data_IF_476790963168
#
_entry.id   IF_476790963168
#
_cell.length_a   1.000
_cell.length_b   1.000
_cell.length_c   1.000
_cell.angle_alpha   90.00
_cell.angle_beta   90.00
_cell.angle_gamma   90.00
#
_symmetry.space_group_name_H-M   'P 1'
#
loop_
_entity.id
_entity.type
_entity.pdbx_description
1 polymer ?
#
# COMPACT_ATOMS: atom_id res chain seq x y z
N UNK A 1 41.08 -21.47 -28.90
CA UNK A 1 39.42 -21.88 -28.85
C UNK A 1 39.04 -21.64 -27.67
N UNK A 2 37.63 -20.73 -27.80
CA UNK A 2 36.57 -20.02 -27.00
C UNK A 2 36.89 -18.86 -26.17
N UNK A 3 36.63 -17.75 -26.48
CA UNK A 3 35.82 -16.56 -26.04
C UNK A 3 34.81 -16.85 -24.80
N UNK A 4 35.24 -16.07 -23.45
CA UNK A 4 34.00 -16.34 -22.81
C UNK A 4 33.79 -14.83 -21.78
N UNK A 5 32.87 -14.13 -22.72
CA UNK A 5 32.53 -12.82 -21.56
C UNK A 5 31.42 -13.35 -20.76
N UNK A 6 31.86 -13.08 -19.02
CA UNK A 6 30.30 -12.68 -18.16
C UNK A 6 30.14 -11.43 -17.80
N UNK A 7 28.93 -10.95 -17.84
CA UNK A 7 28.36 -9.85 -17.98
C UNK A 7 28.10 -8.82 -16.48
N UNK A 8 27.73 -7.78 -16.58
CA UNK A 8 27.98 -6.79 -15.90
C UNK A 8 26.59 -6.76 -14.90
N UNK A 9 26.39 -7.05 -13.55
CA UNK A 9 25.58 -7.76 -12.98
C UNK A 9 24.95 -5.84 -12.61
N UNK A 10 24.11 -5.44 -13.55
CA UNK A 10 23.75 -4.07 -13.59
C UNK A 10 21.87 -4.70 -12.66
N UNK A 11 22.04 -5.15 -11.21
CA UNK A 11 20.78 -5.21 -10.71
C UNK A 11 20.29 -3.76 -10.08
N UNK A 12 19.93 -3.13 -11.16
CA UNK A 12 18.88 -2.18 -10.57
C UNK A 12 18.25 -2.65 -9.53
N UNK A 13 18.25 -2.29 -8.52
CA UNK A 13 17.16 -2.99 -7.31
C UNK A 13 16.20 -1.99 -7.55
N UNK A 14 14.71 -2.06 -8.76
CA UNK A 14 13.50 -0.84 -8.39
C UNK A 14 13.26 -0.60 -6.87
N UNK A 15 13.74 0.36 -6.17
CA UNK A 15 13.17 0.67 -5.20
C UNK A 15 11.46 0.97 -5.03
N UNK A 16 10.45 1.00 -4.68
CA UNK A 16 9.42 0.67 -4.53
C UNK A 16 9.41 2.45 -4.56
N UNK A 17 8.40 3.18 -5.80
CA UNK A 17 7.97 4.32 -5.81
C UNK A 17 7.31 4.69 -4.89
N UNK A 18 7.37 4.98 -3.57
CA UNK A 18 6.16 5.92 -3.26
C UNK A 18 5.65 6.96 -3.95
N UNK A 19 4.51 7.24 -3.98
CA UNK A 19 4.21 8.43 -4.35
C UNK A 19 2.89 9.08 -3.06
N UNK A 20 3.47 9.52 -2.47
CA UNK A 20 2.61 9.67 -1.33
C UNK A 20 2.03 11.27 -1.72
N UNK A 21 0.74 11.70 -1.47
CA UNK A 21 -0.01 12.87 -1.40
C UNK A 21 -0.39 12.86 0.11
N UNK A 22 0.21 13.25 0.96
CA UNK A 22 -0.39 13.80 1.85
C UNK A 22 -1.28 14.95 1.89
N UNK A 23 -2.37 15.23 1.77
CA UNK A 23 -3.33 16.24 2.04
C UNK A 23 -3.65 16.68 3.97
N UNK A 24 -3.04 17.27 4.06
CA UNK A 24 -2.95 17.60 5.52
C UNK A 24 -3.26 18.78 5.97
N UNK A 25 -4.61 19.55 6.83
CA UNK A 25 -5.01 20.76 7.04
C UNK A 25 -5.65 20.13 8.30
N UNK A 26 -4.79 20.80 9.13
CA UNK A 26 -4.62 21.44 10.57
C UNK A 26 -4.22 23.01 10.53
N UNK A 27 -4.84 23.46 10.33
CA UNK A 27 -4.88 25.40 10.44
C UNK A 27 -5.68 25.85 11.99
N UNK A 28 -4.34 26.09 12.94
CA UNK A 28 -4.73 26.74 14.55
C UNK A 28 -5.73 27.34 15.07
N UNK A 29 -6.68 27.69 13.49
CA UNK A 29 -8.12 28.43 13.60
C UNK A 29 -9.19 28.06 12.73
N UNK A 30 -9.02 27.00 12.03
CA UNK A 30 -10.27 26.72 11.26
C UNK A 30 -10.73 25.30 11.95
N UNK A 31 -12.30 25.56 11.81
CA UNK A 31 -12.93 24.43 12.28
C UNK A 31 -13.24 23.66 11.19
N UNK A 32 -12.24 22.74 10.91
CA UNK A 32 -11.55 21.41 10.15
C UNK A 32 -11.08 20.49 10.13
N UNK A 33 -11.66 19.38 10.20
CA UNK A 33 -10.89 17.95 10.29
C UNK A 33 -10.14 17.55 9.85
N UNK A 34 -9.31 16.49 9.94
CA UNK A 34 -8.19 15.89 8.98
C UNK A 34 -8.43 14.75 7.96
N UNK A 35 -8.23 15.03 6.64
CA UNK A 35 -8.54 13.82 5.43
C UNK A 35 -7.32 13.82 4.57
N UNK A 36 -7.33 12.66 4.21
CA UNK A 36 -6.30 12.54 3.30
C UNK A 36 -6.15 11.31 2.18
N UNK A 37 -5.72 11.14 1.12
CA UNK A 37 -5.24 9.52 0.71
C UNK A 37 -4.12 9.63 0.28
N UNK A 38 -3.48 8.53 0.57
CA UNK A 38 -2.24 7.94 -0.16
C UNK A 38 -2.17 7.05 -0.85
N UNK A 39 -0.86 7.20 -2.41
CA UNK A 39 -0.78 6.03 -3.52
C UNK A 39 0.42 4.82 -2.88
N UNK A 40 0.40 4.03 -3.42
CA UNK A 40 1.83 3.63 -3.41
C UNK A 40 1.82 2.34 -4.48
N UNK A 41 3.00 1.85 -5.32
CA UNK A 41 2.55 1.18 -5.68
C UNK A 41 3.83 -0.23 -5.73
N UNK A 42 3.85 -1.08 -5.40
CA UNK A 42 4.46 -2.60 -5.40
C UNK A 42 4.90 -2.88 -6.83
N UNK A 43 6.49 -3.06 -7.12
CA UNK A 43 6.90 -3.13 -8.83
C UNK A 43 6.45 -4.91 -8.74
N UNK A 44 6.02 -5.27 -10.14
CA UNK A 44 6.46 -6.67 -10.21
C UNK A 44 5.76 -7.55 -9.57
N UNK A 45 4.34 -8.10 -9.48
CA UNK A 45 3.93 -7.12 -10.75
C UNK A 45 2.88 -5.78 -10.15
N UNK A 46 2.98 -5.15 -10.97
CA UNK A 46 2.32 -3.95 -11.10
C UNK A 46 1.20 -3.45 -9.74
N UNK A 47 1.29 -3.53 -8.66
CA UNK A 47 -0.05 -2.94 -7.97
C UNK A 47 -0.33 -1.99 -7.56
N UNK A 48 -1.04 -0.99 -7.34
CA UNK A 48 -1.30 -0.16 -7.35
C UNK A 48 -2.32 -0.06 -6.08
N UNK A 49 -1.70 0.61 -4.71
CA UNK A 49 -2.55 0.70 -3.69
C UNK A 49 -3.46 2.51 -3.38
N UNK A 50 -4.80 2.50 -2.79
CA UNK A 50 -4.98 3.58 -2.57
C UNK A 50 -5.58 3.42 -1.03
N UNK A 51 -4.86 4.35 -0.23
CA UNK A 51 -5.03 4.20 1.07
C UNK A 51 -6.00 6.11 1.78
N UNK A 52 -7.17 6.27 2.08
CA UNK A 52 -8.07 7.49 2.64
C UNK A 52 -7.75 7.09 4.13
N UNK A 53 -7.91 7.91 5.00
CA UNK A 53 -8.20 8.26 6.49
C UNK A 53 -9.21 9.62 6.26
N UNK A 54 -9.95 9.38 6.65
CA UNK A 54 -10.75 11.09 7.62
C UNK A 54 -10.78 10.92 8.74
N UNK A 55 -10.77 11.76 9.62
CA UNK A 55 -10.87 12.42 11.30
C UNK A 55 -11.81 13.89 10.88
N UNK A 56 -13.46 14.00 10.40
CA UNK A 56 -13.85 15.16 10.45
C UNK A 56 -14.27 15.81 11.88
N UNK A 57 -13.92 17.40 12.10
CA UNK A 57 -14.44 18.22 13.10
C UNK A 57 -15.45 18.25 13.49
N UNK A 58 -15.77 18.17 14.34
CA UNK A 58 -17.20 17.83 15.09
C UNK A 58 -17.94 16.49 14.98
N UNK A 59 -18.58 16.20 16.03
CA UNK A 59 -18.53 14.42 15.34
C UNK A 59 -20.20 14.44 14.98
N UNK A 60 -20.19 14.97 13.79
CA UNK A 60 -21.62 15.18 12.50
C UNK A 60 -20.93 13.87 11.74
N UNK A 61 -20.31 13.31 11.45
CA UNK A 61 -19.69 12.23 11.00
C UNK A 61 -19.02 11.29 11.31
N UNK A 62 -18.88 10.13 11.35
CA UNK A 62 -17.85 9.16 11.77
C UNK A 62 -16.66 9.65 11.41
N UNK A 63 -15.35 9.07 12.45
CA UNK A 63 -13.75 8.70 11.46
C UNK A 63 -14.12 7.84 10.53
N UNK A 64 -13.28 7.48 9.60
CA UNK A 64 -13.33 6.98 8.14
C UNK A 64 -12.22 6.44 7.37
N UNK A 65 -11.50 5.05 7.40
CA UNK A 65 -10.71 4.46 6.74
C UNK A 65 -11.17 3.95 5.28
N UNK A 66 -10.72 3.84 4.37
CA UNK A 66 -10.89 3.05 2.71
C UNK A 66 -10.00 2.84 2.19
N UNK A 67 -9.52 1.44 1.41
CA UNK A 67 -8.86 1.14 0.72
C UNK A 67 -8.85 0.82 -0.62
N UNK A 68 -8.14 0.96 -1.69
CA UNK A 68 -8.12 0.29 -2.52
C UNK A 68 -7.41 -0.29 -3.39
N UNK A 69 -7.24 -0.59 -4.18
CA UNK A 69 -6.53 -1.77 -4.91
C UNK A 69 -6.57 -2.19 -6.39
N UNK A 70 -5.73 -2.22 -7.23
CA UNK A 70 -5.38 -2.32 -8.81
C UNK A 70 -4.54 -2.97 -9.01
N UNK A 71 -4.54 -3.40 -10.44
CA UNK A 71 -3.72 -3.98 -11.64
C UNK A 71 -3.37 -2.78 -12.05
N UNK A 72 -4.27 -1.83 -12.46
CA UNK A 72 -4.14 -0.88 -13.66
C UNK A 72 -3.64 0.97 -12.78
N UNK A 73 -2.64 1.06 -13.55
CA UNK A 73 -2.30 2.49 -12.39
C UNK A 73 -3.77 3.58 -11.89
N UNK A 74 -3.35 3.55 -10.58
CA UNK A 74 -4.33 4.32 -9.84
C UNK A 74 -3.61 5.47 -9.61
N UNK A 75 -4.32 6.64 -9.80
CA UNK A 75 -3.53 8.32 -9.74
C UNK A 75 -4.37 8.68 -8.97
N UNK A 76 -3.89 9.48 -7.69
CA UNK A 76 -4.43 9.70 -6.37
C UNK A 76 -4.36 10.86 -7.33
N UNK A 77 -5.90 11.41 -6.90
CA UNK A 77 -6.68 12.42 -7.16
C UNK A 77 -7.62 13.31 -6.18
N UNK A 78 -8.23 14.09 -6.39
CA UNK A 78 -9.99 14.70 -5.72
C UNK A 78 -10.77 13.31 -6.09
N UNK A 79 -10.74 13.32 -6.94
CA UNK A 79 -12.47 12.52 -7.61
C UNK A 79 -11.69 10.97 -7.66
N UNK A 80 -10.84 10.47 -7.02
CA UNK A 80 -10.30 8.88 -6.35
C UNK A 80 -10.78 9.41 -4.76
N UNK A 81 -10.04 10.16 -4.07
CA UNK A 81 -10.82 10.57 -2.50
C UNK A 81 -12.14 10.47 -2.69
N UNK A 82 -12.84 11.08 -3.03
CA UNK A 82 -14.18 11.45 -3.45
C UNK A 82 -15.48 10.03 -3.35
N UNK A 83 -14.56 9.26 -4.60
CA UNK A 83 -14.77 8.22 -4.78
C UNK A 83 -14.72 7.55 -3.62
N UNK A 84 -13.60 6.77 -2.90
CA UNK A 84 -13.58 5.83 -1.93
C UNK A 84 -13.95 6.34 -0.88
N UNK A 85 -14.29 7.84 -0.52
CA UNK A 85 -14.76 8.16 0.75
C UNK A 85 -16.59 7.77 0.71
N UNK A 86 -16.97 7.47 -0.19
CA UNK A 86 -18.29 7.42 -0.87
C UNK A 86 -18.82 5.69 -0.67
N UNK A 87 -17.40 4.91 -0.85
CA UNK A 87 -17.91 3.48 -1.34
C UNK A 87 -17.29 2.81 -0.19
N UNK A 88 -16.96 3.24 1.00
CA UNK A 88 -16.15 3.09 2.32
C UNK A 88 -15.82 1.19 2.65
N UNK A 89 -15.29 1.15 1.22
CA UNK A 89 -14.30 -0.56 1.22
C UNK A 89 -13.11 -0.57 2.40
N UNK A 90 -13.56 -1.44 3.53
CA UNK A 90 -12.60 -1.67 4.21
C UNK A 90 -11.52 -3.09 4.23
N UNK A 91 -12.16 -3.35 3.46
CA UNK A 91 -10.91 -4.91 3.18
C UNK A 91 -11.10 -4.94 1.45
N UNK A 92 -10.30 -5.35 1.18
CA UNK A 92 -9.88 -6.24 -0.32
C UNK A 92 -8.86 -7.26 -0.45
N UNK A 93 -9.16 -8.02 -1.32
CA UNK A 93 -8.32 -9.54 -1.50
C UNK A 93 -8.24 -9.53 -3.08
N UNK A 94 -7.13 -9.55 -3.23
CA UNK A 94 -6.54 -9.61 -4.86
C UNK A 94 -5.99 -11.12 -5.04
N UNK A 95 -5.26 -11.80 -5.98
CA UNK A 95 -5.02 -13.17 -6.53
C UNK A 95 -3.74 -11.87 -6.97
N UNK A 96 -2.58 -13.10 -6.80
CA UNK A 96 -1.55 -12.72 -7.14
C UNK A 96 -0.92 -14.08 -7.74
N UNK A 97 0.22 -13.96 -9.09
CA UNK A 97 1.03 -15.35 -9.41
C UNK A 97 1.08 -16.43 -8.50
N UNK A 98 1.72 -15.92 -6.96
CA UNK A 98 1.74 -17.03 -6.46
C UNK A 98 1.21 -16.75 -5.02
N UNK A 99 0.16 -16.29 -4.81
CA UNK A 99 -0.88 -16.68 -3.22
C UNK A 99 -1.58 -15.29 -3.80
N UNK A 100 -2.32 -14.93 -2.58
CA UNK A 100 -3.44 -13.53 -2.66
C UNK A 100 -2.81 -12.05 -1.78
N UNK A 101 -2.65 -11.17 -2.01
CA UNK A 101 -3.17 -10.36 -1.46
C UNK A 101 -4.18 -9.67 -0.43
N UNK A 102 -4.08 -9.60 0.97
CA UNK A 102 -5.19 -9.22 1.71
C UNK A 102 -4.86 -7.41 1.94
N UNK A 103 -6.25 -6.74 1.58
CA UNK A 103 -5.39 -5.35 2.10
C UNK A 103 -6.38 -5.37 3.19
N UNK A 104 -6.40 -4.77 4.45
CA UNK A 104 -7.36 -4.05 5.02
C UNK A 104 -7.23 -2.92 5.67
N UNK A 105 -8.22 -1.96 6.58
CA UNK A 105 -8.07 -0.83 7.11
C UNK A 105 -9.03 -0.58 8.37
N UNK A 106 -8.31 0.11 9.42
CA UNK A 106 -9.32 0.11 10.34
C UNK A 106 -8.77 1.63 11.10
N UNK A 107 -9.44 2.54 11.59
CA UNK A 107 -9.04 3.61 12.19
C UNK A 107 -10.29 3.61 13.62
N UNK A 108 -9.58 4.51 14.51
CA UNK A 108 -10.47 4.95 16.02
C UNK A 108 -11.62 6.11 15.91
N UNK A 109 -11.92 5.87 16.50
CA UNK A 109 -13.35 6.66 17.13
C UNK A 109 -13.14 7.66 17.73
N UNK A 110 -11.86 7.86 18.49
CA UNK A 110 -11.33 9.33 19.18
C UNK A 110 -11.01 10.43 17.98
N UNK A 111 -10.93 11.37 18.92
CA UNK A 111 -10.53 12.53 18.03
C UNK A 111 -8.76 12.83 17.71
N UNK A 112 -8.18 12.24 18.50
CA UNK A 112 -7.06 11.52 18.12
C UNK A 112 -7.08 10.17 17.34
N UNK A 113 -7.59 9.43 16.24
CA UNK A 113 -7.54 8.77 16.10
C UNK A 113 -6.07 8.33 15.10
N UNK A 114 -5.78 7.11 14.87
CA UNK A 114 -4.75 6.79 13.28
C UNK A 114 -5.61 5.70 12.67
N UNK A 115 -5.57 5.78 11.62
CA UNK A 115 -5.60 5.07 10.77
C UNK A 115 -4.39 4.17 10.03
N UNK A 116 -4.85 2.79 10.68
CA UNK A 116 -4.47 1.93 10.15
C UNK A 116 -4.69 0.78 8.93
N UNK A 117 -3.96 0.84 8.03
CA UNK A 117 -3.63 0.03 7.01
C UNK A 117 -2.75 -1.33 7.16
N UNK A 118 -3.44 -2.37 6.57
CA UNK A 118 -2.47 -3.63 7.03
C UNK A 118 -2.42 -4.54 5.52
N UNK A 119 -1.54 -4.74 4.97
CA UNK A 119 -0.94 -5.32 3.84
C UNK A 119 -0.47 -6.93 4.03
N UNK A 120 -1.32 -7.56 3.82
CA UNK A 120 -0.55 -9.25 4.12
C UNK A 120 -0.62 -9.88 3.19
N UNK A 121 0.70 -10.17 2.67
CA UNK A 121 1.16 -11.03 1.87
C UNK A 121 0.40 -12.72 2.47
N UNK A 122 -0.33 -13.58 1.31
CA UNK A 122 -0.26 -14.97 1.67
C UNK A 122 0.35 -15.50 0.89
N UNK A 123 1.20 -16.55 0.77
CA UNK A 123 2.07 -16.96 0.25
C UNK A 123 1.37 -18.64 -0.01
N UNK A 124 1.10 -18.95 -1.21
CA UNK A 124 0.77 -19.93 -1.90
C UNK A 124 1.87 -21.05 -1.72
N UNK A 125 1.45 -22.61 -1.22
CA UNK A 125 2.26 -23.46 -1.27
C UNK A 125 3.28 -23.92 -2.59
N UNK A 126 3.92 -23.17 -3.19
CA UNK A 126 5.40 -23.72 -3.58
C UNK A 126 6.39 -22.96 -3.41
N UNK A 127 7.05 -22.69 -2.04
CA UNK A 127 8.11 -22.01 -2.32
C UNK A 127 9.52 -23.24 -1.53
N UNK A 128 9.73 -24.26 -2.54
CA UNK A 128 10.89 -24.70 -2.30
C UNK A 128 11.71 -23.90 -1.52
N UNK A 129 12.70 -23.99 -0.70
CA UNK A 129 13.67 -23.56 -0.28
C UNK A 129 14.93 -22.84 -1.32
N UNK A 130 14.62 -23.02 -2.78
CA UNK A 130 16.01 -22.13 -3.85
C UNK A 130 15.57 -20.89 -4.07
N UNK A 131 13.95 -20.40 -3.83
CA UNK A 131 13.50 -19.06 -4.06
C UNK A 131 13.96 -18.28 -2.86
N UNK A 132 14.29 -18.55 -1.78
CA UNK A 132 14.91 -17.85 -0.41
C UNK A 132 16.53 -18.09 -0.41
N UNK A 133 17.35 -17.33 -1.36
CA UNK A 133 18.27 -17.06 -1.42
C UNK A 133 19.07 -17.40 0.41
N UNK A 134 19.09 -18.27 0.76
CA UNK A 134 19.63 -18.43 2.18
C UNK A 134 20.80 -19.49 1.96
N UNK A 135 22.07 -18.85 1.20
CA UNK A 135 23.24 -19.39 1.41
C UNK A 135 23.64 -19.80 2.85
N UNK A 136 22.84 -20.76 3.22
CA UNK A 136 23.53 -21.42 4.54
C UNK A 136 24.86 -21.80 4.36
N UNK A 137 25.97 -20.68 5.25
CA UNK A 137 27.17 -20.53 5.63
C UNK A 137 26.88 -22.11 6.77
N UNK A 138 27.68 -22.71 6.47
CA UNK A 138 27.80 -23.81 7.44
C UNK A 138 29.39 -23.29 7.71
N UNK A 139 29.62 -22.61 8.89
CA UNK A 139 30.31 -22.64 9.51
C UNK A 139 31.14 -24.17 10.08
N UNK A 140 32.48 -24.39 9.55
CA UNK A 140 32.93 -25.48 9.68
C UNK A 140 34.14 -25.48 11.04
#
# INVERSE_FOLDING_TARGET
MLTGARPSLDQTQSSPTALAQEVCFKPHQSLVGSAGISGYTIANPAIWFGFLGSDPDFSTEDNKACVAMSTTHLTITKDTYSHMYSTNVTRLTQPVPRGKLDLTCSIGSADDCVATFTLTFNGGTVVTGEALGSDVLEEK
#
